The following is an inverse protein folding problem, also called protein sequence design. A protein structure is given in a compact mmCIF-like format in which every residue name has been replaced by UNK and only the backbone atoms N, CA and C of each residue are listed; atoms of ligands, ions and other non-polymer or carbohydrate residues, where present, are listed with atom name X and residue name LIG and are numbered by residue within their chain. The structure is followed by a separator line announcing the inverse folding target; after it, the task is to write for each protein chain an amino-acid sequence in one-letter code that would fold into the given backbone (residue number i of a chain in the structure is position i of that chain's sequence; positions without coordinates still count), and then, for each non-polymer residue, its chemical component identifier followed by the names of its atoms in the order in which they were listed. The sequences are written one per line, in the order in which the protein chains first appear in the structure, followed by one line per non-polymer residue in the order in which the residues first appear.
data_IF_849642195128
#
_entry.id   IF_849642195128
#
_cell.length_a   1.000
_cell.length_b   1.000
_cell.length_c   1.000
_cell.angle_alpha   90.00
_cell.angle_beta   90.00
_cell.angle_gamma   90.00
#
_symmetry.space_group_name_H-M   'P 1'
#
loop_
_entity.id
_entity.type
_entity.pdbx_description
1 polymer ?
#
# COMPACT_ATOMS: atom_id res chain seq x y z
N UNK A 1 24.66 -24.45 -50.79
CA UNK A 1 24.64 -23.40 -49.85
C UNK A 1 23.26 -23.11 -49.77
N UNK A 2 22.63 -23.29 -48.73
CA UNK A 2 20.90 -23.34 -48.93
C UNK A 2 20.62 -21.56 -49.19
N UNK A 3 19.69 -21.49 -50.37
CA UNK A 3 19.23 -20.23 -51.20
C UNK A 3 18.07 -19.57 -50.24
N UNK A 4 18.08 -19.96 -48.70
CA UNK A 4 16.91 -19.30 -47.81
C UNK A 4 18.26 -17.91 -46.77
N UNK A 5 19.47 -18.06 -47.58
CA UNK A 5 20.42 -16.35 -46.58
C UNK A 5 20.30 -15.73 -47.86
N UNK A 6 19.96 -15.80 -49.33
CA UNK A 6 19.84 -15.04 -50.38
C UNK A 6 18.83 -13.81 -50.22
N UNK A 7 17.69 -13.75 -49.13
CA UNK A 7 16.52 -13.03 -49.27
C UNK A 7 16.33 -12.33 -47.93
N UNK A 8 17.63 -11.87 -47.31
CA UNK A 8 17.07 -10.96 -46.23
C UNK A 8 17.11 -9.68 -46.95
N UNK A 9 15.99 -9.16 -47.02
CA UNK A 9 15.87 -7.65 -47.24
C UNK A 9 16.75 -6.97 -45.78
N UNK A 10 17.02 -6.39 -45.46
CA UNK A 10 17.30 -5.75 -44.61
C UNK A 10 16.48 -4.31 -44.34
N UNK A 11 16.33 -4.36 -42.82
CA UNK A 11 15.04 -3.45 -42.19
C UNK A 11 15.26 -2.20 -43.29
N UNK A 12 14.36 -1.77 -43.71
CA UNK A 12 14.61 -0.21 -44.34
C UNK A 12 14.87 1.02 -42.86
N UNK A 13 15.80 1.45 -43.11
CA UNK A 13 16.51 2.98 -42.08
C UNK A 13 14.84 3.69 -41.37
N UNK A 14 14.30 3.84 -42.13
CA UNK A 14 12.76 4.30 -41.73
C UNK A 14 12.12 3.29 -41.00
N UNK A 15 11.82 2.02 -41.25
CA UNK A 15 10.99 0.96 -40.56
C UNK A 15 11.69 0.95 -38.91
N UNK A 16 13.27 0.76 -38.54
CA UNK A 16 14.28 0.41 -37.75
C UNK A 16 13.84 2.11 -36.97
N UNK A 17 13.75 2.75 -37.46
CA UNK A 17 13.25 4.70 -36.95
C UNK A 17 12.29 4.45 -35.94
N UNK A 18 10.80 4.20 -36.78
CA UNK A 18 9.60 4.01 -36.11
C UNK A 18 9.49 2.62 -35.05
N UNK A 19 10.26 2.07 -35.72
CA UNK A 19 10.67 0.61 -34.30
C UNK A 19 10.85 1.25 -32.89
N UNK A 20 11.96 2.27 -33.47
CA UNK A 20 13.00 2.28 -31.93
C UNK A 20 12.03 3.46 -31.35
N UNK A 21 11.21 4.38 -32.12
CA UNK A 21 10.21 5.55 -31.26
C UNK A 21 9.21 4.72 -30.84
N UNK A 22 8.18 3.83 -31.32
CA UNK A 22 7.51 2.77 -30.75
C UNK A 22 7.94 2.19 -29.39
N UNK A 23 8.94 1.68 -29.75
CA UNK A 23 9.25 1.09 -28.39
C UNK A 23 10.15 1.97 -27.12
N UNK A 24 10.62 3.09 -27.55
CA UNK A 24 10.79 4.72 -26.29
C UNK A 24 9.17 4.72 -26.07
N UNK A 25 8.26 4.88 -26.39
CA UNK A 25 6.72 5.66 -26.14
C UNK A 25 5.89 4.26 -24.98
N UNK A 26 6.30 3.35 -25.80
CA UNK A 26 5.92 2.16 -24.63
C UNK A 26 6.56 1.96 -23.47
N UNK A 27 7.73 1.77 -23.11
CA UNK A 27 8.55 1.83 -22.36
C UNK A 27 8.28 3.21 -21.54
N UNK A 28 8.08 4.37 -22.27
CA UNK A 28 8.33 5.39 -21.25
C UNK A 28 6.69 5.19 -20.62
N UNK A 29 5.89 4.96 -21.39
CA UNK A 29 4.25 5.20 -21.15
C UNK A 29 4.25 3.94 -19.78
N UNK A 30 5.45 2.60 -19.94
CA UNK A 30 4.74 1.54 -18.91
C UNK A 30 5.73 1.87 -17.55
N UNK A 31 6.88 2.29 -18.08
CA UNK A 31 7.65 2.86 -16.40
C UNK A 31 6.90 3.98 -15.83
N UNK A 32 6.08 4.93 -16.60
CA UNK A 32 5.19 6.03 -15.90
C UNK A 32 4.24 5.56 -14.96
N UNK A 33 3.95 3.92 -15.82
CA UNK A 33 2.23 3.31 -15.03
C UNK A 33 2.66 2.78 -14.00
N UNK A 34 4.35 1.98 -13.95
CA UNK A 34 5.11 1.07 -12.85
C UNK A 34 4.91 1.94 -11.86
N UNK A 35 5.55 3.59 -11.86
CA UNK A 35 5.78 4.33 -11.07
C UNK A 35 4.68 4.86 -10.36
N UNK A 36 3.46 5.08 -11.20
CA UNK A 36 1.97 5.19 -10.46
C UNK A 36 1.49 4.53 -9.30
N UNK A 37 1.89 3.16 -10.00
CA UNK A 37 1.62 2.02 -9.34
C UNK A 37 2.16 2.02 -7.67
N UNK A 38 3.38 1.85 -8.13
CA UNK A 38 4.02 2.09 -7.37
C UNK A 38 3.91 3.03 -6.04
N UNK A 39 3.66 4.00 -6.48
CA UNK A 39 3.45 5.13 -5.61
C UNK A 39 1.87 5.26 -4.65
N UNK A 40 1.01 4.23 -5.19
CA UNK A 40 -0.38 3.82 -4.86
C UNK A 40 0.01 2.77 -4.07
N UNK A 41 0.61 1.88 -4.23
CA UNK A 41 1.01 0.74 -3.21
C UNK A 41 1.45 1.03 -1.79
N UNK A 42 2.45 1.91 -1.64
CA UNK A 42 2.93 2.69 -0.38
C UNK A 42 2.09 3.55 -0.01
N UNK A 43 1.22 3.84 -0.26
CA UNK A 43 -0.02 4.88 0.33
C UNK A 43 -0.94 3.78 1.18
N UNK A 44 -0.89 2.64 0.64
CA UNK A 44 -2.18 1.28 0.46
C UNK A 44 -1.55 0.69 1.82
N UNK A 45 -0.15 0.59 1.84
CA UNK A 45 0.47 -0.26 2.90
C UNK A 45 0.71 0.57 4.34
N UNK A 46 0.94 2.21 3.91
CA UNK A 46 1.09 2.69 4.85
C UNK A 46 -0.55 2.90 6.25
N UNK A 47 -1.28 2.64 5.23
CA UNK A 47 -3.07 2.53 5.64
C UNK A 47 -3.36 1.54 6.49
N UNK A 48 -2.79 0.19 5.61
CA UNK A 48 -2.92 -1.08 6.29
C UNK A 48 -2.20 -1.65 7.82
N UNK A 49 -0.92 -0.68 7.47
CA UNK A 49 -0.46 -1.23 8.59
C UNK A 49 -0.67 0.04 10.31
N UNK A 50 -1.49 1.32 9.88
CA UNK A 50 -1.99 1.96 10.72
C UNK A 50 -2.88 1.05 10.94
N UNK A 51 -4.08 0.73 10.56
CA UNK A 51 -5.05 0.08 10.73
C UNK A 51 -4.86 -1.25 11.61
N UNK A 52 -4.28 -2.32 10.92
CA UNK A 52 -3.33 -3.34 11.98
C UNK A 52 -2.89 -2.63 13.22
N UNK A 53 -1.92 -1.42 13.45
CA UNK A 53 -1.85 -1.37 14.52
C UNK A 53 -2.75 -0.62 15.68
N UNK A 54 -3.48 0.10 15.30
CA UNK A 54 -4.54 0.93 15.79
C UNK A 54 -6.28 -0.40 16.34
N UNK A 55 -5.67 -1.81 15.51
CA UNK A 55 -6.78 -2.56 15.51
C UNK A 55 -6.26 -3.48 16.71
N UNK A 56 -4.92 -3.44 17.03
CA UNK A 56 -3.40 -4.53 18.26
C UNK A 56 -4.45 -3.30 19.70
N UNK A 57 -4.26 -2.41 19.83
CA UNK A 57 -4.61 -1.55 20.64
C UNK A 57 -5.45 -1.16 21.26
N UNK A 58 -6.87 -1.23 19.69
CA UNK A 58 -8.15 -1.48 20.63
C UNK A 58 -8.50 -2.65 21.35
N UNK A 59 -7.63 -3.70 21.55
CA UNK A 59 -8.00 -5.12 21.93
C UNK A 59 -7.74 -4.47 23.65
N UNK A 60 -8.45 -5.76 24.70
CA UNK A 60 -8.65 -5.19 26.00
C UNK A 60 -7.16 -5.16 26.66
N UNK A 61 -5.68 -5.97 25.99
CA UNK A 61 -4.65 -5.94 26.45
C UNK A 61 -3.99 -5.21 25.47
N UNK A 62 -3.27 -4.28 25.83
CA UNK A 62 -2.70 -3.07 24.73
C UNK A 62 -0.90 -3.81 24.25
N UNK A 63 -1.17 -4.18 23.52
CA UNK A 63 0.32 -4.66 22.77
C UNK A 63 1.68 -3.65 22.76
N UNK A 64 2.79 -3.46 22.90
CA UNK A 64 3.46 -2.87 22.44
C UNK A 64 3.70 -2.42 20.89
N UNK A 65 4.13 -0.99 21.34
CA UNK A 65 3.97 -0.02 19.91
C UNK A 65 5.97 -0.13 19.31
N UNK A 66 5.90 -0.45 17.97
CA UNK A 66 7.27 0.38 17.68
C UNK A 66 7.51 1.69 17.63
N UNK A 67 8.95 1.56 17.71
CA UNK A 67 8.95 3.24 17.94
C UNK A 67 8.85 4.29 16.72
N UNK A 68 8.64 5.56 17.31
CA UNK A 68 7.69 6.21 16.57
C UNK A 68 6.57 6.89 16.19
N UNK A 69 6.12 5.72 16.51
CA UNK A 69 4.19 5.38 16.93
C UNK A 69 3.56 5.92 18.06
N UNK A 70 3.25 7.13 18.41
CA UNK A 70 2.15 7.76 19.53
C UNK A 70 0.68 6.88 19.33
N UNK A 71 0.11 6.47 20.38
CA UNK A 71 -1.18 5.91 20.73
C UNK A 71 -1.72 6.82 22.02
N UNK A 72 -3.05 7.08 21.60
CA UNK A 72 -4.09 7.84 22.75
C UNK A 72 -4.98 6.27 22.90
N UNK A 73 -5.34 5.99 24.08
CA UNK A 73 -6.33 5.19 24.35
C UNK A 73 -7.28 5.66 25.03
N UNK A 74 -8.38 5.69 25.19
CA UNK A 74 -9.40 6.18 25.98
C UNK A 74 -10.32 5.00 26.28
N UNK A 75 -10.82 4.79 27.84
CA UNK A 75 -11.54 3.95 27.95
C UNK A 75 -12.36 3.89 28.79
N UNK A 76 -13.96 3.89 28.68
CA UNK A 76 -15.05 4.44 29.14
C UNK A 76 -15.84 3.24 29.30
N UNK A 77 -16.24 2.99 30.38
CA UNK A 77 -17.05 1.57 31.32
C UNK A 77 -19.04 1.92 31.14
N UNK A 78 -19.37 1.33 30.06
CA UNK A 78 -20.89 1.87 30.16
C UNK A 78 -21.31 0.23 30.53
N UNK A 79 -22.89 0.16 31.28
CA UNK A 79 -23.33 -1.12 31.18
C UNK A 79 -22.50 -2.12 31.22
N UNK A 80 -21.54 -2.31 31.86
CA UNK A 80 -20.83 -3.89 31.85
C UNK A 80 -19.91 -4.11 30.59
N UNK A 81 -20.28 -2.96 29.68
CA UNK A 81 -19.66 -3.05 28.50
C UNK A 81 -18.30 -2.25 28.76
N UNK A 82 -17.36 -2.54 28.14
CA UNK A 82 -16.38 -1.40 27.91
C UNK A 82 -15.75 -1.38 26.43
N UNK A 83 -16.35 0.34 26.08
CA UNK A 83 -15.78 0.96 25.30
C UNK A 83 -14.22 1.23 24.87
N UNK A 84 -13.23 0.96 24.23
CA UNK A 84 -12.06 1.53 24.16
C UNK A 84 -11.89 2.36 23.02
N UNK A 85 -11.48 3.30 22.77
CA UNK A 85 -11.24 4.45 21.56
C UNK A 85 -9.62 4.85 21.62
N UNK A 86 -9.49 4.17 20.55
CA UNK A 86 -7.68 4.33 19.98
C UNK A 86 -7.52 5.73 19.10
N UNK A 87 -6.75 6.63 19.96
CA UNK A 87 -6.29 7.55 18.66
C UNK A 87 -4.95 7.48 18.18
N UNK A 88 -4.50 6.55 17.12
CA UNK A 88 -3.20 6.57 16.71
C UNK A 88 -2.62 7.41 15.34
N UNK A 89 -0.75 8.04 15.74
CA UNK A 89 -0.66 8.89 14.98
C UNK A 89 0.94 8.24 14.52
N UNK A 90 0.63 7.80 13.35
CA UNK A 90 2.03 6.86 12.65
C UNK A 90 3.29 8.29 13.14
N UNK A 91 4.12 7.21 12.49
CA UNK A 91 5.62 8.57 12.37
C UNK A 91 5.57 9.31 11.11
N UNK A 92 4.78 8.88 9.90
CA UNK A 92 4.53 9.43 9.15
C UNK A 92 3.30 10.69 9.27
N UNK A 93 2.85 11.25 11.15
CA UNK A 93 2.22 12.06 11.07
C UNK A 93 0.81 11.60 10.33
N UNK A 94 0.58 10.68 10.00
CA UNK A 94 -1.08 10.18 10.00
C UNK A 94 -1.85 9.88 11.24
N UNK A 95 -2.98 11.07 11.37
CA UNK A 95 -3.75 10.16 12.63
C UNK A 95 -4.85 9.08 12.19
N UNK A 96 -5.01 8.01 13.02
CA UNK A 96 -6.28 7.16 12.63
C UNK A 96 -7.03 7.10 14.12
N UNK A 97 -8.19 7.10 14.06
CA UNK A 97 -9.16 6.89 15.42
C UNK A 97 -10.17 5.11 15.03
N UNK A 98 -10.03 4.09 15.93
CA UNK A 98 -10.83 3.65 16.05
C UNK A 98 -11.79 3.15 17.39
N UNK A 99 -12.65 2.95 17.58
CA UNK A 99 -13.65 2.56 18.50
C UNK A 99 -14.15 1.49 18.58
N UNK A 100 -13.97 0.58 19.84
CA UNK A 100 -14.58 -1.11 20.05
C UNK A 100 -14.86 -0.98 21.23
N UNK A 101 -16.22 -2.08 21.01
CA UNK A 101 -16.63 -2.46 22.53
C UNK A 101 -16.61 -3.92 22.80
N UNK A 102 -16.09 -3.67 23.84
CA UNK A 102 -15.85 -5.12 24.56
C UNK A 102 -17.02 -5.48 25.18
N UNK A 103 -18.27 -6.01 25.03
CA UNK A 103 -19.29 -7.23 26.30
C UNK A 103 -18.87 -8.27 26.61
N UNK A 104 -19.09 -8.44 27.97
CA UNK A 104 -19.15 -9.95 28.01
C UNK A 104 -20.14 -10.69 27.28
N UNK A 105 -19.83 -11.55 26.72
CA UNK A 105 -20.46 -12.89 26.35
C UNK A 105 -21.39 -13.54 27.69
N UNK A 106 -22.67 -13.02 27.60
CA UNK A 106 -23.89 -13.53 28.39
C UNK A 106 -23.46 -15.37 28.94
N UNK A 107 -22.73 -15.50 30.25
CA UNK A 107 -22.40 -16.96 30.51
C UNK A 107 -23.97 -17.52 30.98
#
# INVERSE_FOLDING_TARGET
MPAAVSKEKGFSMVEVLLAMMLLVIIVTALAGYHRALAARFTQFNQYRQLWHHAWNQAQLSTNVLPAGWQASRVQTTHAGCVSITVTLISPLGRRGEITRLHCPVSQ
#
